data_IF_483417797602
#
_entry.id   IF_483417797602
#
_cell.length_a   1.000
_cell.length_b   1.000
_cell.length_c   1.000
_cell.angle_alpha   90.00
_cell.angle_beta   90.00
_cell.angle_gamma   90.00
#
_symmetry.space_group_name_H-M   'P 1'
#
loop_
_entity.id
_entity.type
_entity.pdbx_description
1 polymer ?
#
# COMPACT_ATOMS: atom_id res chain seq x y z
N UNK A 1 -34.96 14.73 11.27
CA UNK A 1 -35.47 15.52 12.48
C UNK A 1 -35.54 14.84 14.10
N UNK A 2 -35.36 15.74 15.37
CA UNK A 2 -35.10 14.89 16.37
C UNK A 2 -35.94 16.06 17.60
N UNK A 3 -37.03 15.22 18.03
CA UNK A 3 -37.61 16.06 18.96
C UNK A 3 -38.81 17.81 18.20
N UNK A 4 -38.69 17.60 17.10
CA UNK A 4 -38.99 18.30 16.16
C UNK A 4 -38.55 19.16 15.78
N UNK A 5 -37.45 19.40 15.88
CA UNK A 5 -36.06 20.18 15.10
C UNK A 5 -35.34 20.11 15.08
N UNK A 6 -35.29 20.62 12.78
CA UNK A 6 -34.18 20.17 12.30
C UNK A 6 -32.53 20.18 13.13
N UNK A 7 -32.03 18.66 12.69
CA UNK A 7 -30.75 18.65 13.64
C UNK A 7 -29.52 18.42 12.26
N UNK A 8 -30.13 18.16 11.17
CA UNK A 8 -29.59 17.43 10.12
C UNK A 8 -29.95 18.12 8.72
N UNK A 9 -28.66 19.09 8.21
CA UNK A 9 -29.41 18.93 7.11
C UNK A 9 -28.90 18.12 5.30
N UNK A 10 -29.18 18.07 4.64
CA UNK A 10 -28.44 16.93 3.79
C UNK A 10 -28.90 17.47 1.88
N UNK A 11 -27.59 18.29 1.55
CA UNK A 11 -27.54 18.58 -0.23
C UNK A 11 -26.84 17.43 -1.12
N UNK A 12 -27.53 16.76 -1.72
CA UNK A 12 -27.70 15.89 -2.86
C UNK A 12 -27.33 16.73 -4.19
N UNK A 13 -26.10 15.85 -4.81
CA UNK A 13 -25.48 16.59 -5.90
C UNK A 13 -26.02 15.28 -6.43
N UNK A 14 -25.84 15.24 -8.05
CA UNK A 14 -25.71 14.31 -9.40
C UNK A 14 -24.47 12.95 -8.97
N UNK A 15 -24.64 12.27 -9.17
CA UNK A 15 -23.41 10.89 -9.22
C UNK A 15 -22.71 11.66 -9.91
N UNK A 16 -21.27 11.28 -9.73
CA UNK A 16 -19.98 12.01 -10.25
C UNK A 16 -19.56 13.94 -10.84
N UNK A 17 -20.78 14.24 -9.89
CA UNK A 17 -20.16 15.89 -9.75
C UNK A 17 -19.35 16.04 -8.78
N UNK A 18 -18.20 16.87 -9.14
CA UNK A 18 -17.02 16.31 -8.47
C UNK A 18 -17.91 17.57 -7.07
N UNK A 19 -17.74 17.16 -5.75
CA UNK A 19 -18.51 18.03 -4.55
C UNK A 19 -17.78 19.39 -4.22
N UNK A 20 -18.18 20.42 -4.42
CA UNK A 20 -17.68 21.42 -4.35
C UNK A 20 -18.63 22.82 -3.62
N UNK A 21 -17.84 23.24 -2.41
CA UNK A 21 -18.51 24.11 -1.05
C UNK A 21 -18.98 25.19 -1.63
N UNK A 22 -18.24 25.67 -3.48
CA UNK A 22 -18.92 27.40 -3.64
C UNK A 22 -20.56 26.60 -4.53
N UNK A 23 -20.86 25.47 -4.46
CA UNK A 23 -21.83 24.96 -5.19
C UNK A 23 -22.86 24.65 -4.32
N UNK A 24 -22.41 24.38 -3.06
CA UNK A 24 -23.40 24.11 -1.60
C UNK A 24 -23.71 25.58 -1.00
N UNK A 25 -24.30 26.55 -1.91
CA UNK A 25 -24.65 27.64 -1.38
C UNK A 25 -26.08 27.62 -0.24
N UNK A 26 -26.83 26.63 -0.70
CA UNK A 26 -28.10 26.21 -0.26
C UNK A 26 -27.78 26.05 0.78
N UNK A 27 -26.97 24.25 0.85
CA UNK A 27 -26.59 24.13 2.17
C UNK A 27 -26.16 25.14 3.15
N UNK A 28 -25.21 26.01 3.12
CA UNK A 28 -24.67 27.40 4.03
C UNK A 28 -25.97 28.13 4.54
N UNK A 29 -26.59 28.79 3.52
CA UNK A 29 -28.05 29.47 3.58
C UNK A 29 -28.84 28.68 4.63
N UNK A 30 -29.54 27.53 4.64
CA UNK A 30 -29.91 26.90 5.38
C UNK A 30 -29.33 26.52 6.74
N UNK A 31 -27.90 26.08 6.80
CA UNK A 31 -27.41 25.79 8.21
C UNK A 31 -27.65 27.13 8.96
N UNK A 32 -27.13 28.67 8.19
CA UNK A 32 -27.19 29.52 9.22
C UNK A 32 -28.96 29.67 10.25
N UNK A 33 -29.70 29.32 9.34
CA UNK A 33 -31.19 30.06 9.57
C UNK A 33 -31.93 28.86 10.56
N UNK A 34 -31.34 27.47 10.72
CA UNK A 34 -31.99 27.02 11.22
C UNK A 34 -30.91 25.90 12.60
N UNK A 35 -31.73 25.48 13.59
CA UNK A 35 -31.34 24.70 14.59
C UNK A 35 -30.23 23.27 14.48
N UNK A 36 -30.19 23.35 13.01
CA UNK A 36 -28.91 22.38 12.62
C UNK A 36 -27.91 22.49 12.70
N UNK A 37 -27.20 21.29 13.74
CA UNK A 37 -25.62 21.51 14.01
C UNK A 37 -25.11 20.54 12.82
N UNK A 38 -25.63 19.80 12.09
CA UNK A 38 -25.04 19.12 10.98
C UNK A 38 -25.33 18.86 9.75
N UNK A 39 -23.92 19.39 9.22
CA UNK A 39 -24.55 19.05 7.27
C UNK A 39 -23.79 18.36 7.00
N UNK A 40 -24.56 17.54 5.69
CA UNK A 40 -24.37 16.59 4.33
C UNK A 40 -23.90 16.93 3.49
N UNK A 41 -22.76 17.07 2.59
CA UNK A 41 -22.48 17.15 1.16
C UNK A 41 -22.66 15.75 0.81
N UNK A 42 -23.47 15.79 -0.48
CA UNK A 42 -22.73 14.40 -1.11
C UNK A 42 -23.21 14.44 -2.70
N UNK A 43 -22.85 13.33 -3.05
CA UNK A 43 -23.05 13.28 -4.27
C UNK A 43 -23.86 11.63 -4.81
N UNK A 44 -23.87 10.98 -4.33
CA UNK A 44 -24.23 9.58 -3.66
C UNK A 44 -23.08 8.48 -3.38
N UNK A 45 -21.36 8.88 -3.71
CA UNK A 45 -20.82 8.26 -3.71
C UNK A 45 -19.64 8.62 -2.47
N UNK A 46 -19.45 10.10 -2.64
CA UNK A 46 -18.79 10.80 -1.50
C UNK A 46 -20.22 11.59 -0.65
N UNK A 47 -19.49 11.34 0.76
CA UNK A 47 -20.20 12.01 1.72
C UNK A 47 -19.30 13.07 2.66
N UNK A 48 -19.35 14.22 2.86
CA UNK A 48 -18.59 15.22 3.59
C UNK A 48 -19.36 15.41 4.36
N UNK A 49 -19.16 15.08 5.85
CA UNK A 49 -20.34 16.03 7.29
C UNK A 49 -19.43 16.85 7.81
N UNK A 50 -20.09 18.26 8.00
CA UNK A 50 -19.91 19.34 8.44
C UNK A 50 -20.64 19.57 10.10
N UNK A 51 -19.95 20.53 10.50
CA UNK A 51 -20.40 20.86 11.82
C UNK A 51 -20.39 22.37 12.14
N UNK A 52 -20.16 22.92 12.75
CA UNK A 52 -20.23 24.43 13.73
C UNK A 52 -19.41 24.71 14.67
N UNK A 53 -18.65 23.81 14.81
CA UNK A 53 -17.45 23.41 15.88
C UNK A 53 -16.47 24.85 16.40
N UNK A 54 -16.33 25.76 14.94
CA UNK A 54 -14.91 26.87 14.65
C UNK A 54 -16.37 27.92 14.92
N UNK A 55 -17.68 27.77 14.96
CA UNK A 55 -18.37 29.52 15.37
C UNK A 55 -19.78 28.97 15.46
N UNK A 56 -21.29 29.03 16.40
CA UNK A 56 -22.26 28.51 16.48
C UNK A 56 -22.94 28.90 15.15
N UNK A 57 -24.04 28.08 14.84
CA UNK A 57 -24.89 27.91 13.73
C UNK A 57 -24.25 29.04 12.49
N UNK A 58 -22.72 28.68 12.30
CA UNK A 58 -21.52 29.03 10.93
C UNK A 58 -21.34 27.67 10.56
N UNK A 59 -21.34 26.84 9.78
CA UNK A 59 -20.70 25.46 8.98
C UNK A 59 -19.39 25.86 9.09
N UNK A 60 -19.06 25.02 9.39
CA UNK A 60 -16.98 24.74 8.90
C UNK A 60 -17.04 25.04 7.69
N UNK A 61 -15.65 25.74 7.18
CA UNK A 61 -15.05 25.31 6.10
C UNK A 61 -14.97 24.09 5.50
N UNK A 62 -14.19 22.82 6.46
CA UNK A 62 -14.35 22.33 6.15
C UNK A 62 -14.45 20.65 6.57
N UNK A 63 -14.88 19.80 6.01
CA UNK A 63 -15.64 18.35 6.62
C UNK A 63 -14.61 17.88 7.64
N UNK A 64 -15.61 17.39 9.03
CA UNK A 64 -14.69 16.45 9.98
C UNK A 64 -14.96 15.00 9.88
N UNK A 65 -15.36 14.56 8.49
CA UNK A 65 -15.68 13.70 8.04
C UNK A 65 -15.92 13.55 6.36
N UNK A 66 -14.85 12.41 6.22
CA UNK A 66 -15.46 12.51 4.34
C UNK A 66 -15.29 10.93 4.28
N UNK A 67 -16.31 10.37 3.58
CA UNK A 67 -16.37 8.99 3.84
C UNK A 67 -17.08 8.74 2.26
N UNK A 68 -16.34 7.77 1.69
CA UNK A 68 -16.09 7.35 -0.22
C UNK A 68 -16.82 5.94 0.27
N UNK A 69 -17.83 5.66 -0.83
CA UNK A 69 -18.51 4.54 -0.64
C UNK A 69 -17.55 3.28 -1.64
N UNK A 70 -16.74 4.17 -2.19
CA UNK A 70 -15.88 3.09 -3.24
C UNK A 70 -14.45 2.59 -2.33
N UNK A 71 -14.22 3.26 -1.62
CA UNK A 71 -12.95 2.89 -0.81
C UNK A 71 -13.52 3.54 1.10
N UNK A 72 -14.14 2.51 1.44
CA UNK A 72 -14.17 2.76 2.85
C UNK A 72 -13.76 2.55 3.83
N UNK A 73 -12.90 3.70 4.72
CA UNK A 73 -12.06 3.12 6.07
C UNK A 73 -12.67 2.50 7.04
N UNK A 74 -13.34 0.54 7.20
CA UNK A 74 -14.04 0.34 8.04
C UNK A 74 -13.87 0.85 9.47
N UNK A 75 -12.39 1.05 10.03
CA UNK A 75 -12.30 1.68 10.81
C UNK A 75 -12.74 2.65 11.78
N UNK A 76 -13.79 3.82 10.49
CA UNK A 76 -14.73 4.63 10.43
C UNK A 76 -16.38 4.54 10.88
N UNK A 77 -16.55 3.07 10.98
CA UNK A 77 -17.73 2.72 10.47
C UNK A 77 -18.83 2.52 12.00
N UNK A 78 -18.08 2.16 13.03
CA UNK A 78 -18.07 1.98 14.62
C UNK A 78 -18.74 4.14 14.76
N UNK A 79 -17.93 4.72 14.07
CA UNK A 79 -18.17 6.19 14.34
C UNK A 79 -19.75 6.88 13.25
N UNK A 80 -19.28 6.31 12.28
CA UNK A 80 -20.73 6.08 11.48
C UNK A 80 -21.81 5.40 12.05
N UNK A 81 -21.97 4.45 12.67
CA UNK A 81 -23.15 4.03 13.07
C UNK A 81 -23.85 5.01 14.38
N UNK A 82 -22.78 6.01 15.26
CA UNK A 82 -23.83 6.83 15.90
C UNK A 82 -24.36 7.65 15.31
N UNK A 83 -23.75 8.27 13.89
CA UNK A 83 -24.73 9.02 12.84
C UNK A 83 -26.21 8.41 12.82
N UNK A 84 -26.34 7.61 12.76
CA UNK A 84 -27.41 6.87 12.65
C UNK A 84 -28.78 7.47 13.36
N UNK A 85 -29.65 7.28 12.88
CA UNK A 85 -31.25 7.83 14.08
C UNK A 85 -31.45 7.15 15.11
N UNK A 86 -30.98 5.77 15.10
CA UNK A 86 -31.55 5.28 16.60
C UNK A 86 -30.46 5.48 17.35
N UNK A 87 -29.62 5.68 17.31
CA UNK A 87 -27.92 5.59 18.03
C UNK A 87 -27.85 7.49 18.39
N UNK A 88 -28.92 8.28 17.62
CA UNK A 88 -28.46 9.94 17.87
C UNK A 88 -28.40 10.47 18.67
N UNK A 89 -27.02 11.21 19.27
CA UNK A 89 -26.84 12.03 20.38
C UNK A 89 -26.29 13.16 19.35
N UNK A 90 -27.05 14.27 19.59
CA UNK A 90 -26.10 15.00 18.92
C UNK A 90 -24.66 15.99 19.69
N UNK A 91 -24.96 15.60 20.98
CA UNK A 91 -23.83 16.52 21.88
C UNK A 91 -22.33 15.25 21.38
N UNK A 92 -22.60 13.67 22.00
CA UNK A 92 -21.66 12.87 21.48
C UNK A 92 -21.26 13.16 20.16
N UNK A 93 -22.60 13.26 19.33
CA UNK A 93 -22.00 13.20 17.68
C UNK A 93 -21.06 14.59 17.23
N UNK A 94 -21.35 15.99 17.81
CA UNK A 94 -20.27 16.49 18.13
C UNK A 94 -19.00 16.27 18.66
N UNK A 95 -18.98 16.08 19.64
CA UNK A 95 -17.97 15.20 20.66
C UNK A 95 -17.14 14.36 20.09
N UNK A 96 -17.60 13.31 19.06
CA UNK A 96 -17.00 12.59 18.07
C UNK A 96 -16.26 13.26 16.82
N UNK A 97 -16.78 14.42 16.21
CA UNK A 97 -16.42 15.07 14.73
C UNK A 97 -15.72 16.60 15.80
N UNK A 98 -15.72 16.53 16.72
CA UNK A 98 -14.46 16.98 16.99
C UNK A 98 -13.07 16.22 17.27
N UNK A 99 -13.08 15.11 18.20
CA UNK A 99 -11.99 14.26 17.96
C UNK A 99 -11.38 13.78 16.16
N UNK A 100 -12.53 13.37 15.37
CA UNK A 100 -12.49 13.22 14.24
C UNK A 100 -11.72 14.03 12.99
N UNK A 101 -12.28 15.45 14.02
CA UNK A 101 -11.69 16.77 12.96
C UNK A 101 -9.77 16.26 13.05
N UNK A 102 -9.79 16.90 14.39
CA UNK A 102 -7.92 17.27 15.14
C UNK A 102 -7.46 15.56 14.03
N UNK A 103 -7.56 14.13 14.61
CA UNK A 103 -7.58 12.87 14.09
C UNK A 103 -7.02 12.94 12.35
N UNK A 104 -8.12 13.44 12.15
CA UNK A 104 -7.80 13.84 10.50
C UNK A 104 -7.12 14.56 9.91
N UNK A 105 -6.74 15.89 11.20
CA UNK A 105 -5.84 16.82 10.54
C UNK A 105 -4.29 15.85 11.14
N UNK A 106 -4.47 15.31 12.08
CA UNK A 106 -3.23 15.20 12.86
C UNK A 106 -2.59 14.23 11.58
N UNK A 107 -3.34 13.47 10.83
CA UNK A 107 -3.15 12.83 10.04
C UNK A 107 -2.21 12.65 8.88
N UNK A 108 -3.19 13.85 8.32
CA UNK A 108 -2.99 14.23 7.27
C UNK A 108 -1.69 15.34 7.54
N UNK A 109 -1.35 15.90 8.68
CA UNK A 109 0.57 16.45 8.95
C UNK A 109 1.24 15.27 8.92
N UNK A 110 0.79 14.38 9.33
CA UNK A 110 1.84 13.09 9.95
C UNK A 110 2.31 12.42 8.70
N UNK A 111 1.61 12.44 7.75
CA UNK A 111 1.63 12.33 6.06
C UNK A 111 2.50 12.93 5.41
N UNK A 112 2.21 14.15 5.58
CA UNK A 112 3.43 15.29 5.16
C UNK A 112 4.68 15.02 5.53
N UNK A 113 4.80 15.35 7.32
CA UNK A 113 5.77 14.72 7.49
C UNK A 113 6.36 13.24 7.05
N UNK A 114 5.68 12.81 7.11
CA UNK A 114 6.59 11.48 5.93
C UNK A 114 7.41 11.32 4.54
N UNK A 115 6.49 12.31 4.12
CA UNK A 115 6.42 12.26 2.47
C UNK A 115 7.76 13.50 2.36
N UNK A 116 7.52 14.96 2.82
CA UNK A 116 8.67 15.88 3.22
C UNK A 116 8.82 16.05 4.45
N UNK A 117 9.72 15.82 5.21
CA UNK A 117 9.86 16.27 6.40
C UNK A 117 10.33 17.59 6.57
N UNK A 118 9.53 18.23 7.59
CA UNK A 118 10.16 19.95 7.73
C UNK A 118 10.86 19.97 8.39
N UNK A 119 11.76 21.15 8.76
CA UNK A 119 13.03 21.23 9.47
C UNK A 119 12.71 20.83 11.12
N UNK A 120 11.25 21.62 11.70
CA UNK A 120 10.99 21.24 13.48
C UNK A 120 10.90 20.08 13.51
N UNK A 121 10.53 19.02 12.21
CA UNK A 121 10.68 17.38 12.34
C UNK A 121 11.93 16.73 12.68
N UNK A 122 12.56 17.10 11.87
CA UNK A 122 14.02 16.56 11.59
C UNK A 122 14.65 17.08 12.88
N UNK A 123 14.58 18.41 13.47
CA UNK A 123 14.95 18.80 14.42
C UNK A 123 14.89 18.25 15.82
N UNK A 124 13.50 17.81 16.12
CA UNK A 124 12.94 17.06 16.80
C UNK A 124 13.39 15.62 16.89
N UNK A 125 13.81 14.84 15.70
CA UNK A 125 13.88 13.61 15.91
C UNK A 125 15.88 13.73 16.20
N UNK A 126 16.09 14.26 15.25
CA UNK A 126 17.90 14.53 15.63
C UNK A 126 18.18 14.94 17.06
N UNK A 127 17.28 16.55 17.77
CA UNK A 127 18.19 15.85 19.09
C UNK A 127 17.69 15.22 20.02
N UNK A 128 17.04 14.19 19.43
CA UNK A 128 16.84 12.96 20.56
C UNK A 128 17.97 11.90 20.61
N UNK A 129 18.45 11.94 19.29
CA UNK A 129 19.95 10.76 18.84
C UNK A 129 21.10 10.84 19.19
N UNK A 130 21.06 12.59 19.00
CA UNK A 130 22.10 13.31 18.27
C UNK A 130 23.08 14.37 19.47
N UNK A 131 23.85 14.28 20.88
CA UNK A 131 24.24 15.06 21.45
C UNK A 131 24.83 16.22 21.17
N UNK A 132 24.94 16.59 20.04
CA UNK A 132 25.21 17.85 19.32
C UNK A 132 24.74 19.59 19.20
N UNK A 133 25.01 20.02 19.10
CA UNK A 133 24.09 21.11 19.04
C UNK A 133 22.94 20.95 17.63
N UNK A 134 22.08 21.21 17.18
CA UNK A 134 21.47 21.40 15.94
C UNK A 134 21.75 22.65 15.29
N UNK A 135 22.92 22.72 14.17
CA UNK A 135 23.11 23.10 13.16
C UNK A 135 22.68 23.01 12.15
N UNK A 136 23.14 24.36 11.03
CA UNK A 136 22.30 24.15 9.21
C UNK A 136 23.08 23.08 8.76
N UNK A 137 24.56 22.50 9.19
CA UNK A 137 24.92 21.21 8.42
C UNK A 137 24.50 19.83 9.15
N UNK A 138 24.26 19.65 10.85
CA UNK A 138 23.39 18.58 10.87
C UNK A 138 22.22 18.75 10.44
N UNK A 139 21.71 19.70 10.05
CA UNK A 139 20.16 19.91 9.18
C UNK A 139 20.37 18.84 8.14
N UNK A 140 21.35 19.78 7.30
CA UNK A 140 21.46 19.16 6.14
C UNK A 140 22.25 17.32 5.91
N UNK A 141 22.68 16.60 7.08
CA UNK A 141 22.84 15.51 7.06
C UNK A 141 22.01 14.85 7.81
N UNK A 142 21.21 15.52 8.64
CA UNK A 142 19.71 14.54 9.45
C UNK A 142 18.45 14.22 8.26
N UNK A 143 18.79 15.89 7.58
CA UNK A 143 16.90 15.38 7.03
C UNK A 143 17.28 14.31 5.83
N UNK A 144 17.82 13.67 4.97
CA UNK A 144 17.94 12.96 4.54
C UNK A 144 17.74 11.13 5.04
N UNK A 145 18.68 11.98 6.44
CA UNK A 145 18.36 9.66 6.96
C UNK A 145 16.98 10.03 7.79
N UNK A 146 16.25 11.56 8.52
CA UNK A 146 15.10 11.40 9.06
C UNK A 146 13.89 10.79 7.68
N UNK A 147 13.70 11.39 6.82
CA UNK A 147 13.27 10.99 5.38
C UNK A 147 13.42 9.06 5.01
N UNK A 148 14.67 8.98 5.15
CA UNK A 148 15.08 7.15 4.77
C UNK A 148 14.50 6.31 5.74
N UNK A 149 14.84 7.25 7.67
CA UNK A 149 14.37 5.93 8.55
C UNK A 149 12.93 6.04 8.76
N UNK A 150 12.12 7.10 8.22
CA UNK A 150 10.67 6.97 8.14
C UNK A 150 10.14 5.92 7.53
N UNK A 151 10.68 6.41 5.98
CA UNK A 151 10.74 5.47 4.90
C UNK A 151 10.39 4.13 4.99
N UNK A 152 11.62 3.60 5.88
CA UNK A 152 12.02 2.65 6.51
C UNK A 152 11.17 1.67 7.21
N UNK A 153 10.73 2.81 8.18
CA UNK A 153 10.16 2.08 9.69
C UNK A 153 8.60 1.99 8.61
N UNK A 154 8.07 2.84 7.65
CA UNK A 154 6.77 2.23 7.42
C UNK A 154 6.41 0.74 6.46
N UNK A 155 7.58 1.08 5.79
CA UNK A 155 7.52 0.20 4.44
C UNK A 155 7.71 -1.63 5.77
N UNK A 156 8.37 -1.21 6.99
CA UNK A 156 8.64 -2.41 8.42
C UNK A 156 7.28 -2.98 8.64
N UNK A 157 6.88 -1.85 9.28
CA UNK A 157 5.43 -2.11 9.51
C UNK A 157 4.39 -2.36 8.84
N UNK A 158 4.15 -2.05 7.67
CA UNK A 158 3.23 -2.42 6.19
C UNK A 158 3.59 -4.26 5.68
N UNK A 159 5.13 -4.41 5.96
CA UNK A 159 5.08 -5.80 5.97
C UNK A 159 5.02 -6.41 6.99
N UNK A 160 4.81 -6.03 8.34
CA UNK A 160 5.00 -7.13 9.41
C UNK A 160 3.42 -6.73 9.71
N UNK A 161 2.78 -6.18 9.29
CA UNK A 161 0.84 -6.32 9.12
C UNK A 161 1.07 -7.08 7.98
N UNK A 162 1.96 -7.21 6.90
CA UNK A 162 1.16 -7.99 5.67
C UNK A 162 1.48 -9.25 6.28
N UNK A 163 1.93 -10.18 6.99
CA UNK A 163 2.88 -10.70 7.55
C UNK A 163 1.89 -11.29 8.89
N UNK A 164 1.67 -10.20 9.55
CA UNK A 164 0.64 -11.00 10.41
C UNK A 164 -0.82 -11.26 10.04
N UNK A 165 -1.20 -10.59 9.01
CA UNK A 165 -2.59 -11.06 8.29
C UNK A 165 -2.22 -12.16 7.52
N UNK A 166 -1.45 -12.59 6.95
CA UNK A 166 -0.88 -13.91 6.18
C UNK A 166 -0.22 -15.20 6.80
N UNK A 167 0.02 -14.64 8.60
CA UNK A 167 0.05 -15.98 9.18
C UNK A 167 0.63 -15.71 10.26
N UNK A 168 0.91 -15.80 11.65
CA UNK A 168 1.21 -15.27 12.51
C UNK A 168 2.62 -15.54 13.01
N UNK A 169 3.16 -15.34 14.42
CA UNK A 169 4.49 -14.78 14.10
C UNK A 169 5.65 -15.53 14.29
N UNK A 170 6.40 -15.89 13.55
CA UNK A 170 7.99 -16.21 13.61
C UNK A 170 8.79 -15.86 12.58
N UNK A 171 9.55 -14.52 12.91
CA UNK A 171 10.90 -14.64 12.38
C UNK A 171 11.96 -13.80 12.84
N UNK A 172 12.07 -14.18 14.03
CA UNK A 172 13.49 -13.24 15.07
C UNK A 172 14.18 -12.38 14.45
N UNK A 173 14.08 -11.07 14.70
CA UNK A 173 15.36 -10.42 14.50
C UNK A 173 16.92 -10.70 14.94
N UNK A 174 17.58 -10.97 14.42
CA UNK A 174 19.30 -10.41 14.61
C UNK A 174 19.80 -9.19 13.86
N UNK A 175 19.88 -8.47 14.94
CA UNK A 175 21.17 -7.47 14.50
C UNK A 175 21.87 -8.36 15.01
N UNK A 176 23.34 -7.79 14.52
CA UNK A 176 24.56 -7.71 14.78
C UNK A 176 25.65 -6.99 14.01
N UNK A 177 25.93 -5.72 14.32
CA UNK A 177 26.99 -5.10 13.56
C UNK A 177 28.26 -5.24 13.66
N UNK A 178 29.01 -4.55 12.54
CA UNK A 178 30.14 -4.44 11.90
C UNK A 178 31.04 -4.00 10.86
N UNK A 179 31.83 -2.82 11.15
CA UNK A 179 32.01 -1.64 10.01
C UNK A 179 33.50 -1.72 11.05
N UNK A 180 34.70 -1.02 10.13
CA UNK A 180 34.79 -1.24 8.54
C UNK A 180 36.17 -1.62 8.66
N UNK A 181 36.62 -2.07 6.66
CA UNK A 181 37.23 -0.95 5.97
C UNK A 181 38.75 -1.84 5.55
N UNK A 182 38.97 -1.12 3.90
CA UNK A 182 38.81 -1.03 3.04
C UNK A 182 39.92 -2.26 2.06
N UNK A 183 39.93 -2.42 0.51
CA UNK A 183 40.67 -2.12 -0.58
C UNK A 183 40.10 -2.31 -1.75
N UNK A 184 40.32 -0.99 -2.86
CA UNK A 184 39.87 -1.62 -4.59
C UNK A 184 41.77 -2.15 -5.05
N UNK A 185 41.63 -2.03 -6.19
CA UNK A 185 41.17 -2.95 -7.53
C UNK A 185 41.73 -2.91 -8.66
N UNK A 186 41.30 -4.37 -9.33
CA UNK A 186 41.29 -4.71 -10.58
C UNK A 186 42.78 -5.24 -10.83
N UNK A 187 42.49 -6.36 -11.90
CA UNK A 187 41.59 -6.89 -12.89
C UNK A 187 41.86 -8.19 -13.25
N UNK A 188 40.88 -8.85 -14.11
CA UNK A 188 40.13 -10.21 -15.21
C UNK A 188 41.27 -11.31 -14.74
N UNK A 189 40.74 -12.66 -15.03
CA UNK A 189 40.16 -13.13 -16.46
C UNK A 189 39.51 -14.45 -15.82
N UNK A 190 38.85 -15.19 -16.66
CA UNK A 190 37.64 -16.18 -16.01
C UNK A 190 38.71 -17.48 -15.95
N UNK A 191 37.92 -18.47 -14.88
CA UNK A 191 37.55 -19.32 -14.61
C UNK A 191 36.36 -19.39 -13.41
N UNK A 192 35.59 -20.72 -13.73
CA UNK A 192 34.05 -20.83 -13.05
C UNK A 192 34.46 -22.03 -12.45
N UNK A 193 34.80 -21.38 -10.96
CA UNK A 193 34.91 -21.96 -9.85
C UNK A 193 33.64 -21.91 -9.01
N UNK A 194 32.42 -22.40 -8.83
CA UNK A 194 31.38 -22.36 -7.75
C UNK A 194 31.79 -22.42 -6.70
N UNK A 195 31.69 -21.46 -5.58
CA UNK A 195 31.72 -21.62 -4.13
C UNK A 195 30.82 -22.39 -3.81
N UNK A 196 31.24 -23.99 -3.33
CA UNK A 196 30.22 -24.54 -2.35
C UNK A 196 30.32 -23.73 -1.24
N UNK A 197 28.74 -23.54 -0.93
CA UNK A 197 28.10 -22.60 0.41
C UNK A 197 27.11 -21.64 0.24
N UNK A 198 26.27 -21.80 -1.06
CA UNK A 198 25.28 -20.69 -0.83
C UNK A 198 23.98 -21.39 -0.46
N UNK A 199 24.25 -20.97 0.92
CA UNK A 199 22.34 -20.97 1.46
C UNK A 199 21.19 -19.94 0.49
N UNK A 200 20.16 -20.84 0.17
CA UNK A 200 19.21 -19.90 -0.44
C UNK A 200 18.92 -18.96 -0.09
N UNK A 201 19.37 -17.87 -0.42
CA UNK A 201 18.76 -16.07 0.17
C UNK A 201 18.11 -15.45 -0.66
N UNK A 202 16.28 -15.83 -0.78
CA UNK A 202 15.36 -15.39 -1.51
C UNK A 202 16.12 -13.73 -1.61
N UNK A 203 16.26 -13.17 -2.23
CA UNK A 203 16.64 -11.66 -2.71
C UNK A 203 14.99 -11.10 -2.54
N UNK A 204 15.39 -9.85 -2.16
CA UNK A 204 13.97 -8.81 -2.61
C UNK A 204 13.41 -8.68 -4.14
N UNK A 205 14.88 -8.70 -5.14
CA UNK A 205 14.13 -8.73 -6.54
C UNK A 205 13.58 -9.84 -6.68
N UNK A 206 14.07 -10.79 -6.55
CA UNK A 206 13.49 -12.29 -6.97
C UNK A 206 11.76 -11.90 -6.50
N UNK A 207 11.34 -11.70 -5.00
CA UNK A 207 10.22 -11.26 -4.96
C UNK A 207 9.65 -10.57 -5.43
N UNK A 208 9.89 -9.47 -6.18
CA UNK A 208 9.47 -8.43 -7.01
C UNK A 208 9.05 -8.77 -8.27
N UNK A 209 9.92 -9.92 -8.21
CA UNK A 209 10.08 -10.71 -9.76
C UNK A 209 8.79 -11.45 -9.78
N UNK A 210 8.69 -12.13 -8.87
CA UNK A 210 7.29 -12.67 -8.46
C UNK A 210 6.19 -12.39 -8.21
N UNK A 211 6.59 -11.03 -7.36
CA UNK A 211 4.94 -10.05 -7.31
C UNK A 211 4.48 -10.08 -9.18
N UNK A 212 5.43 -9.45 -9.49
CA UNK A 212 5.08 -9.05 -11.00
C UNK A 212 4.19 -10.44 -11.63
N UNK A 213 4.96 -11.66 -11.73
CA UNK A 213 4.70 -12.70 -12.43
C UNK A 213 3.35 -13.12 -11.97
N UNK A 214 3.14 -12.94 -10.49
CA UNK A 214 1.89 -13.08 -9.82
C UNK A 214 0.80 -12.25 -10.26
N UNK A 215 0.96 -10.97 -10.39
CA UNK A 215 -0.05 -10.14 -10.94
C UNK A 215 -0.55 -10.09 -12.06
N UNK A 216 0.30 -10.25 -13.51
CA UNK A 216 -0.06 -11.00 -14.56
C UNK A 216 -0.87 -12.35 -14.60
N UNK A 217 -0.56 -13.04 -14.10
CA UNK A 217 -1.55 -14.27 -14.09
C UNK A 217 -2.88 -14.37 -13.24
N UNK A 218 -2.63 -13.11 -12.10
CA UNK A 218 -4.25 -13.52 -11.47
C UNK A 218 -4.75 -12.74 -12.44
N UNK A 219 -4.91 -12.59 -13.58
CA UNK A 219 -6.18 -11.69 -13.71
C UNK A 219 -7.11 -13.17 -14.79
N UNK A 220 -6.08 -14.54 -14.84
CA UNK A 220 -6.75 -15.67 -15.20
C UNK A 220 -7.07 -16.85 -13.75
N UNK A 221 -6.04 -17.00 -13.20
CA UNK A 221 -6.09 -17.67 -11.83
C UNK A 221 -5.91 -16.71 -10.07
N UNK A 222 -7.11 -17.79 -9.83
CA UNK A 222 -6.75 -17.13 -8.31
C UNK A 222 -5.73 -17.07 -7.76
N UNK A 223 -5.00 -16.02 -6.90
CA UNK A 223 -3.69 -15.45 -6.54
C UNK A 223 -3.52 -16.71 -5.44
N UNK A 224 -3.83 -17.47 -4.56
CA UNK A 224 -3.60 -18.19 -4.12
C UNK A 224 -3.28 -19.41 -4.57
N UNK A 225 -2.89 -19.70 -6.04
CA UNK A 225 -2.61 -21.06 -6.66
C UNK A 225 -1.39 -20.55 -7.07
N UNK A 226 -1.12 -19.07 -7.45
CA UNK A 226 0.40 -18.89 -7.49
C UNK A 226 1.09 -19.26 -6.46
N UNK A 227 1.96 -20.09 -6.38
CA UNK A 227 3.59 -20.34 -5.28
C UNK A 227 4.76 -20.24 -5.94
N UNK A 228 5.59 -19.60 -4.94
CA UNK A 228 6.90 -19.22 -5.07
C UNK A 228 8.04 -20.52 -4.91
N UNK A 229 8.78 -21.15 -5.03
CA UNK A 229 9.68 -22.06 -4.55
C UNK A 229 10.85 -21.64 -5.24
N UNK A 230 11.88 -21.03 -4.02
CA UNK A 230 13.10 -20.63 -3.99
C UNK A 230 14.41 -22.17 -4.31
N UNK A 231 14.97 -21.70 -5.24
CA UNK A 231 15.82 -22.86 -5.52
C UNK A 231 17.32 -22.35 -5.81
N UNK A 232 18.42 -23.14 -5.47
CA UNK A 232 20.16 -22.70 -5.30
C UNK A 232 19.86 -21.83 -6.74
N UNK A 233 19.43 -22.30 -8.14
CA UNK A 233 20.13 -22.05 -9.36
C UNK A 233 18.74 -20.83 -10.03
N UNK A 234 17.51 -21.03 -9.28
CA UNK A 234 16.34 -19.69 -10.12
C UNK A 234 15.50 -19.98 -8.90
N UNK A 235 14.68 -19.00 -9.11
CA UNK A 235 13.51 -18.67 -8.27
C UNK A 235 12.36 -19.02 -9.03
N UNK A 236 11.89 -20.46 -8.99
CA UNK A 236 10.54 -20.79 -8.94
C UNK A 236 9.09 -20.18 -8.84
N UNK A 237 8.42 -19.79 -10.38
CA UNK A 237 7.30 -19.44 -9.64
C UNK A 237 5.94 -20.46 -10.45
N UNK A 238 5.02 -21.26 -9.45
CA UNK A 238 4.34 -22.24 -10.23
C UNK A 238 2.93 -22.47 -9.64
N UNK A 239 2.45 -22.89 -10.64
CA UNK A 239 0.69 -22.90 -10.18
C UNK A 239 0.58 -24.19 -9.38
N UNK A 240 -0.57 -24.37 -8.26
CA UNK A 240 -0.86 -25.35 -7.55
C UNK A 240 0.48 -25.44 -6.75
N UNK A 241 1.35 -25.02 -6.74
CA UNK A 241 2.24 -25.20 -5.65
C UNK A 241 3.05 -26.85 -6.68
N UNK A 242 3.02 -26.94 -7.46
CA UNK A 242 3.09 -28.17 -8.49
C UNK A 242 4.40 -28.39 -9.61
N UNK A 243 5.59 -29.09 -9.10
CA UNK A 243 6.51 -28.93 -9.89
C UNK A 243 6.60 -29.25 -12.08
N UNK A 244 5.47 -29.88 -11.47
CA UNK A 244 4.79 -30.51 -13.20
C UNK A 244 4.02 -29.31 -13.80
N UNK A 245 3.76 -27.92 -13.41
CA UNK A 245 2.82 -26.81 -13.43
C UNK A 245 4.28 -25.42 -13.25
N UNK A 246 5.64 -25.68 -14.31
CA UNK A 246 6.30 -24.00 -13.77
C UNK A 246 5.31 -22.83 -14.86
N UNK A 247 5.10 -21.88 -14.47
CA UNK A 247 4.16 -20.43 -14.77
C UNK A 247 5.82 -19.92 -15.59
N UNK A 248 6.78 -20.06 -14.39
CA UNK A 248 8.04 -18.93 -14.41
C UNK A 248 9.41 -19.74 -14.30
N UNK A 249 11.00 -19.30 -14.50
CA UNK A 249 11.95 -19.30 -13.98
C UNK A 249 12.38 -17.85 -13.34
N UNK A 250 12.43 -17.14 -12.95
CA UNK A 250 13.69 -15.74 -12.31
C UNK A 250 14.97 -16.59 -12.49
N UNK A 251 15.99 -16.01 -13.19
CA UNK A 251 17.14 -16.38 -12.72
C UNK A 251 18.16 -15.09 -12.90
N UNK A 252 18.12 -14.84 -11.86
CA UNK A 252 18.89 -13.24 -11.28
C UNK A 252 19.79 -13.72 -10.47
N UNK A 253 20.50 -14.64 -9.71
CA UNK A 253 21.54 -15.18 -9.24
C UNK A 253 23.00 -15.14 -10.56
N UNK A 254 23.25 -14.32 -11.46
CA UNK A 254 23.55 -14.08 -12.30
C UNK A 254 23.56 -12.39 -13.03
N UNK A 255 24.96 -12.23 -13.59
CA UNK A 255 24.81 -10.90 -13.96
C UNK A 255 24.86 -10.52 -15.30
N UNK A 256 23.40 -11.39 -16.08
CA UNK A 256 22.81 -11.39 -16.90
C UNK A 256 21.56 -11.82 -16.31
N UNK A 257 20.18 -11.65 -16.14
CA UNK A 257 19.17 -11.45 -15.60
C UNK A 257 18.23 -12.21 -17.06
N UNK A 258 17.70 -13.36 -16.27
CA UNK A 258 16.88 -13.99 -17.65
C UNK A 258 15.50 -14.45 -16.55
N UNK A 259 14.35 -14.50 -17.37
CA UNK A 259 12.88 -14.58 -17.41
C UNK A 259 13.07 -16.28 -18.13
N UNK A 260 12.58 -17.30 -17.57
CA UNK A 260 12.48 -18.48 -18.04
C UNK A 260 10.65 -18.49 -18.68
N UNK A 261 10.51 -19.15 -19.46
CA UNK A 261 8.84 -19.00 -20.08
C UNK A 261 9.18 -20.84 -20.92
N UNK A 262 7.76 -20.95 -20.42
CA UNK A 262 7.68 -22.40 -21.07
C UNK A 262 6.54 -22.30 -21.97
N UNK A 263 7.05 -23.44 -23.53
CA UNK A 263 6.30 -23.45 -24.46
C UNK A 263 4.44 -24.64 -24.43
N UNK A 264 4.47 -25.42 -25.23
CA UNK A 264 3.87 -26.26 -25.36
C UNK A 264 4.19 -27.67 -25.12
N UNK A 265 5.54 -28.00 -24.99
CA UNK A 265 6.36 -29.16 -25.06
C UNK A 265 6.76 -28.80 -23.27
N UNK A 266 6.65 -27.66 -22.84
CA UNK A 266 7.39 -27.47 -21.46
C UNK A 266 8.70 -27.25 -21.32
N UNK A 267 9.23 -27.00 -22.55
CA UNK A 267 10.78 -26.94 -23.11
C UNK A 267 10.44 -25.50 -22.35
N UNK A 268 11.65 -24.78 -21.91
CA UNK A 268 12.33 -23.98 -21.17
C UNK A 268 12.85 -22.79 -22.12
N UNK A 269 12.15 -21.71 -22.31
CA UNK A 269 13.12 -20.69 -23.20
C UNK A 269 13.60 -19.28 -22.27
N UNK A 270 14.93 -18.94 -22.29
CA UNK A 270 15.18 -18.02 -21.12
C UNK A 270 15.00 -16.64 -22.09
N UNK A 271 14.33 -15.55 -22.06
CA UNK A 271 14.64 -14.17 -22.26
C UNK A 271 15.40 -13.68 -21.20
N UNK A 272 16.31 -12.60 -22.44
CA UNK A 272 16.93 -11.60 -21.35
C UNK A 272 16.40 -10.64 -20.76
N UNK A 273 16.32 -10.21 -19.52
CA UNK A 273 15.66 -8.94 -19.11
C UNK A 273 16.80 -8.25 -18.06
N UNK A 274 16.53 -6.86 -18.58
CA UNK A 274 17.52 -5.54 -18.17
C UNK A 274 16.52 -5.39 -16.28
N UNK A 275 15.81 -5.45 -16.56
CA UNK A 275 14.92 -5.06 -15.16
C UNK A 275 14.10 -5.62 -14.70
N UNK A 276 13.40 -6.16 -13.66
CA UNK A 276 12.09 -7.02 -12.97
C UNK A 276 10.62 -6.63 -14.02
N UNK A 277 10.91 -5.24 -13.76
CA UNK A 277 9.89 -4.70 -14.76
C UNK A 277 9.87 -5.42 -16.43
N UNK A 278 10.69 -5.70 -17.01
CA UNK A 278 10.78 -5.86 -17.94
C UNK A 278 9.79 -7.23 -18.39
N UNK A 279 9.42 -7.96 -17.20
CA UNK A 279 8.16 -9.28 -17.35
C UNK A 279 6.95 -8.89 -17.50
N UNK A 280 6.52 -7.98 -17.70
CA UNK A 280 5.47 -7.51 -17.79
C UNK A 280 5.36 -7.22 -19.59
N UNK A 281 6.41 -7.15 -20.55
CA UNK A 281 6.67 -7.45 -21.93
C UNK A 281 6.13 -9.09 -22.35
N UNK A 282 6.71 -9.35 -21.08
CA UNK A 282 6.03 -10.75 -21.39
C UNK A 282 4.82 -11.56 -21.36
N UNK A 283 4.61 -10.97 -20.40
CA UNK A 283 3.07 -10.95 -20.15
C UNK A 283 2.14 -12.03 -21.11
N UNK A 284 2.26 -11.96 -22.06
CA UNK A 284 1.59 -13.01 -22.86
C UNK A 284 1.81 -14.84 -22.90
N UNK A 285 2.92 -14.40 -22.60
CA UNK A 285 3.91 -15.85 -22.96
C UNK A 285 3.17 -16.17 -21.33
N UNK A 286 3.27 -15.74 -20.10
CA UNK A 286 2.84 -16.06 -18.81
C UNK A 286 1.11 -16.45 -18.31
N UNK A 287 0.39 -15.77 -19.31
CA UNK A 287 -0.67 -15.94 -19.26
C UNK A 287 -1.05 -17.44 -20.36
N UNK A 288 -0.39 -17.19 -21.50
CA UNK A 288 -0.37 -18.79 -21.94
C UNK A 288 0.12 -20.12 -21.70
N UNK A 289 0.63 -19.49 -20.88
CA UNK A 289 1.52 -20.99 -19.78
C UNK A 289 0.49 -21.26 -18.38
N UNK A 290 0.05 -20.63 -18.23
CA UNK A 290 -1.49 -20.78 -17.11
C UNK A 290 -2.51 -21.36 -17.97
N UNK A 291 -2.99 -20.77 -18.76
CA UNK A 291 -4.19 -21.26 -19.64
C UNK A 291 -4.06 -22.67 -20.19
N UNK A 292 -2.85 -23.46 -20.65
CA UNK A 292 -2.55 -24.06 -20.61
C UNK A 292 -2.41 -25.75 -19.55
N UNK A 293 -2.13 -25.05 -18.32
CA UNK A 293 -2.51 -25.92 -17.40
C UNK A 293 -4.24 -25.88 -16.80
N UNK A 294 -5.08 -24.92 -17.12
CA UNK A 294 -6.83 -24.96 -16.97
C UNK A 294 -7.42 -25.68 -18.11
N UNK A 295 -6.76 -25.58 -19.66
CA UNK A 295 -7.17 -26.45 -20.28
C UNK A 295 -7.11 -27.87 -19.97
N UNK A 296 -8.06 -28.72 -19.76
CA UNK A 296 -8.32 -29.92 -19.33
C UNK A 296 -7.80 -30.77 -20.59
N UNK A 297 -6.69 -31.58 -20.73
CA UNK A 297 -5.85 -32.65 -21.48
C UNK A 297 -7.48 -33.40 -22.74
N UNK A 298 -7.36 -32.74 -23.73
CA UNK A 298 -8.10 -33.53 -24.76
C UNK A 298 -7.56 -35.02 -24.60
N UNK A 299 -8.15 -36.03 -24.03
CA UNK A 299 -8.17 -37.41 -24.58
C UNK A 299 -7.95 -37.72 -25.78
N UNK A 300 -6.99 -37.84 -26.79
CA UNK A 300 -6.52 -39.03 -27.88
C UNK A 300 -7.10 -40.11 -27.24
N UNK A 301 -8.44 -40.38 -27.46
CA UNK A 301 -9.20 -41.97 -27.55
C UNK A 301 -8.73 -42.36 -28.86
N UNK A 302 -7.73 -42.87 -29.12
CA UNK A 302 -7.53 -43.37 -30.57
C UNK A 302 -7.99 -44.88 -30.26
N UNK A 303 -8.91 -45.23 -31.05
CA UNK A 303 -9.86 -46.32 -31.72
C UNK A 303 -8.66 -47.51 -31.96
#
# INVERSE_FOLDING_TARGET
MHDGQVQVLVEAKKINDPLRLEHASQLFRYFAVTNARIAILTNGQVYEFYTDLEAPNRMDAKPFLVLDFADIDDTLLPELAKLTKESFDLDSVISAAGELKYIGQLKRILAAQFKEPEDEWVKFLTTRVYEGAFTQRVREQFGPLVAKATSQFLNEQVNDRLKSALGGPDSYVSVSAGTPQPEQPQPAAETAEVPEGERVVTTEEELEGYRIVRAIVCADVPAARVAARDTQTYFGVLLDDNNRKPIARLWFNRSKKYLGVFDENKAETRLPITSVEDIYQHAGHLRATVARYLSPAQSTSAW
#
